data_IF_764245072848
#
_entry.id   IF_764245072848
#
_cell.length_a   1.000
_cell.length_b   1.000
_cell.length_c   1.000
_cell.angle_alpha   90.00
_cell.angle_beta   90.00
_cell.angle_gamma   90.00
#
_symmetry.space_group_name_H-M   'P 1'
#
loop_
_entity.id
_entity.type
_entity.pdbx_description
1 polymer ?
#
# COMPACT_ATOMS: atom_id res chain seq x y z
N UNK A 1 3.27 0.82 4.68
CA UNK A 1 4.17 -0.42 6.25
C UNK A 1 5.22 -0.87 4.91
N UNK A 2 6.19 -1.25 5.62
CA UNK A 2 7.71 -1.44 5.23
C UNK A 2 8.54 -2.92 6.10
N UNK A 3 8.71 -3.92 5.26
CA UNK A 3 9.53 -5.03 5.63
C UNK A 3 11.06 -4.54 6.78
N UNK A 4 10.77 -5.06 8.14
CA UNK A 4 11.18 -4.59 8.81
C UNK A 4 12.34 -5.76 9.31
N UNK A 5 12.77 -6.95 8.98
CA UNK A 5 13.46 -7.81 9.09
C UNK A 5 14.55 -8.43 8.63
N UNK A 6 15.68 -6.90 8.15
CA UNK A 6 17.17 -6.04 8.07
C UNK A 6 17.18 -5.87 9.04
N UNK A 7 16.21 -4.86 9.92
CA UNK A 7 16.47 -4.15 10.79
C UNK A 7 16.52 -4.92 12.08
N UNK A 8 15.69 -5.86 12.63
CA UNK A 8 16.37 -6.83 13.77
C UNK A 8 17.51 -7.16 13.88
N UNK A 9 17.85 -7.00 15.46
CA UNK A 9 19.53 -7.98 15.47
C UNK A 9 19.63 -8.87 16.09
N UNK A 10 20.20 -9.97 15.53
CA UNK A 10 20.51 -10.19 13.91
C UNK A 10 19.54 -10.00 13.52
N UNK A 11 19.74 -9.67 12.04
CA UNK A 11 18.51 -9.56 11.16
C UNK A 11 17.79 -11.03 10.87
N UNK A 12 16.81 -10.70 10.34
CA UNK A 12 15.71 -12.16 10.78
C UNK A 12 16.21 -12.74 8.69
N UNK A 13 16.23 -14.21 8.83
CA UNK A 13 16.72 -14.54 8.25
C UNK A 13 15.98 -15.07 6.70
N UNK A 14 15.83 -15.53 5.48
CA UNK A 14 14.76 -15.52 4.74
C UNK A 14 14.44 -16.98 4.99
N UNK A 15 12.98 -17.34 4.92
CA UNK A 15 12.12 -17.50 4.98
C UNK A 15 11.48 -17.71 6.51
N UNK A 16 11.80 -16.55 7.43
CA UNK A 16 10.79 -16.28 8.27
C UNK A 16 9.27 -15.87 7.96
N UNK A 17 8.90 -16.94 8.43
CA UNK A 17 7.22 -16.92 8.22
C UNK A 17 6.44 -16.55 9.02
N UNK A 18 6.18 -15.42 10.02
CA UNK A 18 5.45 -14.84 10.50
C UNK A 18 5.68 -13.03 10.06
N UNK A 19 4.75 -12.66 10.71
CA UNK A 19 5.00 -11.04 10.68
C UNK A 19 5.91 -9.98 10.93
N UNK A 20 6.44 -9.19 10.13
CA UNK A 20 7.57 -8.20 10.15
C UNK A 20 7.77 -6.81 9.73
N UNK A 21 6.83 -6.23 10.08
CA UNK A 21 6.69 -4.68 9.39
C UNK A 21 6.65 -3.84 10.05
N UNK A 22 7.32 -2.59 10.07
CA UNK A 22 6.79 -1.49 10.77
C UNK A 22 5.94 -0.25 9.82
N UNK A 23 5.16 0.44 10.86
CA UNK A 23 4.16 1.35 10.11
C UNK A 23 5.33 2.25 9.64
N UNK A 24 5.24 2.99 8.37
CA UNK A 24 5.64 4.28 8.03
C UNK A 24 4.73 5.36 7.97
N UNK A 25 4.79 6.46 8.45
CA UNK A 25 3.89 7.35 8.05
C UNK A 25 4.13 8.93 8.36
N UNK A 26 2.89 9.30 7.71
CA UNK A 26 3.22 10.71 6.83
C UNK A 26 2.06 11.52 7.47
N UNK A 27 2.36 12.77 8.20
CA UNK A 27 1.08 14.02 7.96
C UNK A 27 1.64 14.53 7.57
N UNK A 28 0.54 15.02 6.66
CA UNK A 28 0.73 16.62 6.06
C UNK A 28 -0.39 17.84 5.69
N UNK A 29 -0.37 18.37 5.96
CA UNK A 29 -1.69 19.47 5.53
C UNK A 29 -2.71 19.18 4.39
N UNK A 30 -3.73 18.96 4.70
CA UNK A 30 -4.63 18.94 3.31
C UNK A 30 -4.25 20.17 1.97
N UNK A 31 -4.35 21.50 3.08
CA UNK A 31 -4.32 22.07 1.81
C UNK A 31 -2.58 22.31 1.22
N UNK A 32 -1.86 21.42 1.94
CA UNK A 32 -0.65 21.64 0.96
C UNK A 32 -0.45 20.17 0.16
N UNK A 33 -1.02 19.29 0.44
CA UNK A 33 -1.39 18.01 -0.16
C UNK A 33 -2.22 18.36 -1.68
N UNK A 34 -3.24 19.12 -1.74
CA UNK A 34 -3.94 19.53 -3.12
C UNK A 34 -3.23 20.50 -3.83
N UNK A 35 -1.60 21.38 -3.23
CA UNK A 35 -0.79 22.35 -4.07
C UNK A 35 0.09 21.70 -4.21
N UNK A 36 0.69 20.51 -3.60
CA UNK A 36 2.17 19.85 -3.87
C UNK A 36 2.16 19.19 -5.04
N UNK A 37 3.18 19.43 -5.76
CA UNK A 37 3.30 18.26 -7.03
C UNK A 37 3.95 17.00 -6.75
N UNK A 38 3.70 16.13 -7.16
CA UNK A 38 3.99 14.28 -7.58
C UNK A 38 5.17 14.28 -6.81
N UNK A 39 6.29 15.12 -7.20
CA UNK A 39 7.66 15.29 -6.68
C UNK A 39 7.73 15.26 -5.43
N UNK A 40 7.41 16.37 -4.85
CA UNK A 40 6.78 16.99 -3.26
C UNK A 40 6.61 15.26 -3.03
N UNK A 41 5.69 14.77 -3.26
CA UNK A 41 4.91 13.80 -2.51
C UNK A 41 5.86 12.89 -2.50
N UNK A 42 6.22 12.49 -3.12
CA UNK A 42 7.20 11.49 -3.50
C UNK A 42 8.35 11.53 -2.56
N UNK A 43 8.84 13.22 -2.79
CA UNK A 43 10.40 13.16 -1.75
C UNK A 43 9.81 13.31 -0.06
N UNK A 44 8.33 13.66 0.25
CA UNK A 44 8.15 13.18 1.61
C UNK A 44 8.13 11.43 1.88
N UNK A 45 7.54 11.11 1.25
CA UNK A 45 7.64 9.39 1.47
C UNK A 45 8.83 9.01 1.39
N UNK A 46 9.62 9.15 0.48
CA UNK A 46 10.89 9.02 0.54
C UNK A 46 11.76 8.92 1.90
N UNK A 47 12.09 10.51 2.11
CA UNK A 47 12.01 10.69 3.70
C UNK A 47 11.66 10.45 4.60
N UNK A 48 10.48 9.59 4.76
CA UNK A 48 9.94 9.11 5.94
C UNK A 48 9.83 7.23 5.55
N UNK A 49 10.35 6.76 4.32
CA UNK A 49 11.07 5.26 4.32
C UNK A 49 12.58 5.81 4.55
N UNK A 50 13.04 6.94 4.16
CA UNK A 50 14.80 6.49 4.75
C UNK A 50 14.63 6.52 6.50
N UNK A 51 13.87 7.41 7.72
CA UNK A 51 13.67 7.52 8.43
C UNK A 51 13.77 5.86 9.19
N UNK A 52 12.80 4.47 8.44
CA UNK A 52 12.04 3.50 9.15
C UNK A 52 13.71 2.82 9.57
N UNK A 53 14.37 2.70 9.55
CA UNK A 53 15.78 2.01 10.42
C UNK A 53 15.80 2.52 11.53
N UNK A 54 15.68 4.03 11.64
CA UNK A 54 16.07 4.75 13.06
C UNK A 54 14.88 4.49 14.07
N UNK A 55 13.19 5.20 13.64
CA UNK A 55 12.21 4.91 13.90
C UNK A 55 11.84 3.16 14.43
N UNK A 56 12.35 2.77 13.79
CA UNK A 56 11.70 1.23 14.13
C UNK A 56 12.28 0.96 15.37
N UNK A 57 14.23 0.83 15.34
CA UNK A 57 15.19 0.80 16.67
C UNK A 57 14.83 1.49 17.87
N UNK A 58 14.56 2.96 17.74
CA UNK A 58 13.69 3.72 18.69
C UNK A 58 12.48 2.95 19.28
N UNK A 59 11.71 2.56 18.80
CA UNK A 59 10.19 2.09 18.93
C UNK A 59 10.49 0.31 19.92
N UNK A 60 11.37 -0.36 19.07
CA UNK A 60 12.32 -1.43 19.92
C UNK A 60 13.03 -1.30 21.56
N UNK A 61 13.70 0.17 21.15
CA UNK A 61 13.98 0.66 22.43
C UNK A 61 12.95 0.77 23.64
N UNK A 62 11.44 0.76 23.40
CA UNK A 62 10.82 1.71 24.66
C UNK A 62 10.82 3.06 24.23
N UNK A 63 11.64 3.71 23.16
CA UNK A 63 11.60 5.26 23.36
C UNK A 63 10.33 5.71 22.95
N UNK A 64 9.28 5.69 22.66
CA UNK A 64 7.76 6.08 21.90
C UNK A 64 6.85 6.01 22.69
N UNK A 65 6.19 6.83 22.55
CA UNK A 65 4.82 7.42 23.28
C UNK A 65 3.84 6.45 23.26
N UNK A 66 3.21 6.94 21.61
CA UNK A 66 2.21 6.26 21.25
C UNK A 66 2.51 5.16 20.15
N UNK A 67 1.70 4.59 20.69
CA UNK A 67 2.02 2.68 19.91
C UNK A 67 1.73 2.95 18.23
N UNK A 68 2.80 3.19 17.24
CA UNK A 68 2.97 3.00 15.73
C UNK A 68 1.86 2.37 14.74
N UNK A 69 1.55 1.40 15.76
CA UNK A 69 0.71 -0.02 15.14
C UNK A 69 -0.44 0.63 15.19
N UNK A 70 -0.80 1.85 15.66
CA UNK A 70 -2.53 2.24 16.47
C UNK A 70 -2.95 3.05 15.11
N UNK A 71 -3.51 2.88 14.12
CA UNK A 71 -4.04 3.72 12.93
C UNK A 71 -4.71 4.93 13.63
N UNK A 72 -3.84 5.50 12.97
CA UNK A 72 -5.34 7.36 12.98
C UNK A 72 -6.03 6.71 11.86
N UNK A 73 -7.10 6.56 12.53
CA UNK A 73 -8.45 6.05 12.00
C UNK A 73 -9.71 7.44 11.62
N UNK A 74 -10.16 7.87 10.31
CA UNK A 74 -10.63 8.83 9.61
C UNK A 74 -10.34 9.02 8.25
N UNK A 75 -11.06 10.39 7.83
CA UNK A 75 -10.80 10.53 6.45
C UNK A 75 -9.80 10.74 5.91
N UNK A 76 -9.07 11.47 6.20
CA UNK A 76 -7.32 12.13 6.36
C UNK A 76 -6.72 10.79 5.82
N UNK A 77 -6.79 9.85 6.65
CA UNK A 77 -6.01 8.69 6.28
C UNK A 77 -5.48 7.83 5.37
N UNK A 78 -5.13 7.37 4.67
CA UNK A 78 -4.77 6.17 3.70
C UNK A 78 -4.02 5.22 3.99
N UNK A 79 -4.23 4.07 3.65
CA UNK A 79 -3.11 3.07 4.05
C UNK A 79 -2.95 2.38 2.66
N UNK A 80 -1.73 2.27 2.27
CA UNK A 80 -0.75 1.94 1.18
C UNK A 80 0.15 0.42 1.49
N UNK A 81 -0.37 -0.53 1.08
CA UNK A 81 0.39 -1.66 1.11
C UNK A 81 0.60 -2.44 -0.09
N UNK A 82 2.11 -2.80 -0.49
CA UNK A 82 2.86 -3.27 -1.74
C UNK A 82 2.70 -4.63 -1.75
N UNK A 83 2.09 -5.58 -2.33
CA UNK A 83 2.41 -6.95 -3.14
C UNK A 83 2.89 -7.26 -3.89
N UNK A 84 3.48 -6.29 -5.30
CA UNK A 84 4.04 -6.53 -6.32
C UNK A 84 5.17 -7.55 -5.82
N UNK A 85 5.91 -7.45 -5.24
CA UNK A 85 7.19 -8.18 -3.90
C UNK A 85 7.00 -9.42 -3.16
N UNK A 86 5.85 -9.55 -3.11
CA UNK A 86 5.07 -10.63 -2.47
C UNK A 86 5.41 -12.05 -3.83
N UNK A 87 5.28 -12.47 -5.06
CA UNK A 87 5.67 -13.14 -5.44
C UNK A 87 4.22 -13.96 -5.82
N UNK A 88 3.40 -13.47 -6.05
CA UNK A 88 1.43 -13.44 -5.86
C UNK A 88 1.75 -14.36 -7.35
N UNK A 89 2.10 -13.02 -8.10
CA UNK A 89 2.23 -13.41 -9.46
C UNK A 89 2.78 -14.59 -10.07
N UNK A 90 3.91 -15.05 -9.25
CA UNK A 90 4.75 -16.28 -9.52
C UNK A 90 4.02 -17.51 -9.18
N UNK A 91 2.94 -17.88 -8.46
CA UNK A 91 2.45 -18.60 -8.09
C UNK A 91 1.97 -19.63 -9.90
N UNK A 92 2.63 -21.12 -9.81
CA UNK A 92 2.32 -21.81 -10.42
C UNK A 92 1.95 -23.23 -10.17
N UNK A 93 0.83 -23.35 -10.56
CA UNK A 93 0.16 -24.79 -9.96
C UNK A 93 0.38 -26.03 -10.83
N UNK A 94 1.14 -25.35 -11.98
CA UNK A 94 0.88 -26.18 -12.98
C UNK A 94 0.29 -26.49 -14.50
N UNK A 95 -0.45 -25.29 -14.17
CA UNK A 95 -1.67 -24.76 -15.36
C UNK A 95 -1.36 -23.18 -15.63
N UNK A 96 -0.04 -22.79 -15.51
CA UNK A 96 0.27 -21.26 -15.67
C UNK A 96 0.05 -20.31 -14.77
N UNK A 97 0.36 -19.07 -14.34
CA UNK A 97 0.62 -17.71 -13.51
C UNK A 97 -0.57 -17.22 -13.40
N UNK A 98 -1.14 -16.63 -12.47
CA UNK A 98 -2.35 -15.88 -12.35
C UNK A 98 -3.00 -14.71 -13.04
N UNK A 99 -4.23 -14.83 -13.61
CA UNK A 99 -4.37 -13.39 -14.42
C UNK A 99 -4.34 -12.72 -13.52
N UNK A 100 -4.73 -12.76 -12.21
CA UNK A 100 -5.22 -11.92 -11.57
C UNK A 100 -5.08 -11.79 -10.08
N UNK A 101 -4.53 -10.99 -9.32
CA UNK A 101 -4.34 -11.25 -7.74
C UNK A 101 -5.05 -10.11 -7.55
N UNK A 102 -6.30 -10.25 -6.30
CA UNK A 102 -6.94 -9.01 -5.80
C UNK A 102 -7.21 -9.49 -4.35
N UNK A 103 -6.94 -8.74 -3.52
CA UNK A 103 -7.31 -8.95 -1.96
C UNK A 103 -9.31 -9.21 -1.77
N UNK A 104 -9.54 -10.61 -1.25
CA UNK A 104 -10.55 -11.10 -1.05
C UNK A 104 -11.52 -10.06 -0.24
N UNK A 105 -11.28 -9.90 0.86
CA UNK A 105 -12.27 -9.02 1.99
C UNK A 105 -11.24 -7.68 1.94
N UNK A 106 -11.64 -6.81 2.51
CA UNK A 106 -11.81 -5.22 2.60
C UNK A 106 -12.13 -4.99 4.22
N UNK A 107 -11.45 -4.21 4.99
CA UNK A 107 -12.14 -3.45 6.42
C UNK A 107 -13.06 -2.02 5.95
N UNK A 108 -14.53 -2.02 5.91
CA UNK A 108 -14.51 -0.77 5.67
C UNK A 108 -14.18 0.30 6.83
N UNK A 109 -13.45 0.54 7.81
CA UNK A 109 -13.19 0.97 8.50
C UNK A 109 -11.64 1.73 8.24
N UNK A 110 -10.67 1.15 7.32
CA UNK A 110 -9.45 1.41 6.97
C UNK A 110 -9.51 1.43 5.16
N UNK A 111 -9.88 2.67 4.93
CA UNK A 111 -9.20 3.06 3.64
C UNK A 111 -7.99 2.30 3.47
N UNK A 112 -7.68 1.90 2.32
CA UNK A 112 -6.94 0.77 1.99
C UNK A 112 -6.29 1.10 0.03
N UNK A 113 -5.25 0.82 -0.21
CA UNK A 113 -4.68 0.47 -1.47
C UNK A 113 -3.17 0.41 -1.58
N UNK A 114 -3.77 -1.22 -2.48
CA UNK A 114 -2.91 -1.94 -2.93
C UNK A 114 -2.37 -1.78 -4.19
N UNK A 115 -0.87 -2.14 -4.13
CA UNK A 115 -0.24 -1.96 -5.46
C UNK A 115 0.89 -3.44 -5.68
N UNK A 116 -0.34 -3.98 -6.70
CA UNK A 116 -0.02 -5.28 -7.26
C UNK A 116 0.68 -4.91 -8.54
N UNK A 117 1.49 -6.05 -9.11
CA UNK A 117 2.35 -6.02 -10.43
C UNK A 117 1.12 -6.31 -11.36
N UNK A 118 0.89 -6.43 -12.41
CA UNK A 118 0.76 -6.76 -13.81
C UNK A 118 0.63 -7.92 -14.54
N UNK A 119 -0.30 -8.81 -14.93
CA UNK A 119 0.01 -9.73 -15.49
C UNK A 119 1.15 -9.93 -16.58
N UNK A 120 2.20 -10.97 -16.66
CA UNK A 120 2.76 -11.15 -17.96
C UNK A 120 1.98 -11.25 -19.18
N UNK A 121 2.32 -10.57 -19.91
CA UNK A 121 3.32 -9.60 -20.49
C UNK A 121 3.52 -8.20 -20.39
N UNK A 122 2.75 -8.02 -19.72
CA UNK A 122 2.15 -6.15 -19.25
C UNK A 122 2.98 -5.77 -18.64
N UNK A 123 3.68 -4.49 -18.74
CA UNK A 123 4.16 -3.72 -17.87
C UNK A 123 3.78 -2.89 -17.23
N UNK A 124 3.59 -2.72 -15.65
CA UNK A 124 2.92 -1.36 -15.01
C UNK A 124 2.86 -2.07 -13.57
N UNK A 125 1.82 -1.29 -12.90
CA UNK A 125 1.47 -1.42 -11.57
C UNK A 125 0.04 -1.17 -11.83
N UNK A 126 -0.62 -2.28 -10.88
CA UNK A 126 -1.93 -2.46 -10.79
C UNK A 126 -2.30 -1.97 -9.23
N UNK A 127 -3.55 -1.22 -9.12
CA UNK A 127 -4.20 -0.64 -7.89
C UNK A 127 -5.33 -1.14 -7.31
N UNK A 128 -5.80 -1.60 -6.32
CA UNK A 128 -6.76 -1.74 -5.89
C UNK A 128 -7.29 -1.30 -4.71
N UNK A 129 -7.92 -0.08 -4.84
CA UNK A 129 -8.37 0.94 -3.78
C UNK A 129 -9.53 0.12 -3.28
N UNK A 130 -9.81 0.39 -2.17
CA UNK A 130 -10.81 0.34 -1.46
C UNK A 130 -11.27 1.43 -0.08
N UNK A 131 -11.17 2.76 -0.79
CA UNK A 131 -11.03 4.11 -0.46
C UNK A 131 -11.48 5.11 -0.84
N UNK A 132 -12.22 4.90 -2.08
CA UNK A 132 -13.46 5.74 -2.73
C UNK A 132 -14.92 5.83 -2.76
N UNK A 133 -15.60 6.56 -1.76
CA UNK A 133 -16.69 6.79 -2.20
C UNK A 133 -17.64 6.46 -3.41
N UNK A 134 -18.80 5.95 -3.58
CA UNK A 134 -19.57 6.04 -5.03
C UNK A 134 -19.16 7.16 -5.52
N UNK A 135 -19.72 8.53 -4.37
CA UNK A 135 -20.00 10.02 -5.16
C UNK A 135 -18.76 10.40 -5.86
N UNK A 136 -17.58 9.95 -5.04
CA UNK A 136 -16.62 10.50 -5.84
C UNK A 136 -15.47 9.67 -6.49
N UNK A 137 -16.28 8.59 -7.45
CA UNK A 137 -15.45 7.60 -8.02
C UNK A 137 -15.68 8.14 -9.34
N UNK A 138 -15.62 8.78 -9.69
CA UNK A 138 -16.21 9.32 -10.86
C UNK A 138 -14.88 10.14 -11.59
N UNK A 139 -15.02 11.15 -10.30
CA UNK A 139 -13.76 12.32 -10.70
C UNK A 139 -12.39 11.91 -10.20
N UNK A 140 -12.79 10.89 -9.31
CA UNK A 140 -11.30 9.76 -8.79
C UNK A 140 -11.01 8.98 -10.05
N UNK A 141 -11.64 8.88 -11.24
CA UNK A 141 -10.92 8.10 -12.62
C UNK A 141 -10.32 9.22 -13.26
N UNK A 142 -11.28 10.12 -13.69
CA UNK A 142 -10.82 11.04 -14.61
C UNK A 142 -9.59 12.27 -14.16
N UNK A 143 -9.31 11.94 -12.49
CA UNK A 143 -8.02 12.37 -12.20
C UNK A 143 -6.53 11.85 -12.43
N UNK A 144 -7.26 10.23 -12.41
CA UNK A 144 -5.89 8.82 -12.90
C UNK A 144 -5.95 8.72 -14.18
N UNK A 145 -7.01 8.89 -14.80
CA UNK A 145 -6.77 8.75 -16.57
C UNK A 145 -5.78 10.43 -16.76
N UNK A 146 -6.24 11.41 -16.38
CA UNK A 146 -5.21 12.08 -16.71
C UNK A 146 -4.07 12.02 -16.64
N UNK A 147 -3.39 11.66 -15.37
CA UNK A 147 -2.31 11.53 -14.98
C UNK A 147 -1.38 10.00 -15.31
N UNK A 148 -2.38 8.99 -15.71
CA UNK A 148 -1.74 7.66 -16.02
C UNK A 148 -2.07 7.12 -17.37
N UNK A 149 -1.78 6.16 -17.68
CA UNK A 149 -2.01 5.50 -18.74
C UNK A 149 -2.91 4.77 -17.97
N UNK A 150 -4.30 5.02 -17.85
CA UNK A 150 -4.98 3.56 -17.24
C UNK A 150 -5.56 2.78 -18.34
N UNK A 151 -5.42 1.26 -18.91
CA UNK A 151 -5.54 0.97 -19.56
C UNK A 151 -6.92 -0.50 -18.89
N UNK A 152 -7.01 -0.31 -17.79
CA UNK A 152 -7.99 -1.39 -17.25
C UNK A 152 -8.79 -0.75 -15.91
N UNK A 153 -9.73 -0.85 -15.91
CA UNK A 153 -10.68 -0.64 -14.45
C UNK A 153 -11.78 -1.40 -14.37
N UNK A 154 -11.41 -2.53 -12.90
CA UNK A 154 -12.67 -3.73 -13.23
C UNK A 154 -13.27 -2.64 -11.62
N UNK A 155 -14.36 -2.96 -11.94
CA UNK A 155 -15.41 -2.61 -10.54
C UNK A 155 -16.56 -3.66 -10.40
N UNK A 156 -16.37 -5.18 -10.93
CA UNK A 156 -17.20 -5.85 -10.84
C UNK A 156 -17.07 -7.42 -9.37
N UNK A 157 -16.28 -6.36 -8.84
CA UNK A 157 -15.74 -7.48 -7.13
C UNK A 157 -16.88 -6.93 -5.85
N UNK A 158 -17.41 -5.79 -5.99
CA UNK A 158 -18.25 -5.25 -5.10
C UNK A 158 -19.62 -6.09 -5.81
N UNK A 159 -20.04 -7.01 -6.14
CA UNK A 159 -21.46 -7.70 -6.13
C UNK A 159 -20.91 -9.44 -6.07
N UNK A 160 -19.60 -10.09 -6.02
CA UNK A 160 -18.86 -11.19 -5.17
C UNK A 160 -20.00 -11.41 -3.67
N UNK A 161 -21.58 -11.66 -4.37
CA UNK A 161 -22.61 -12.30 -2.72
C UNK A 161 -21.73 -13.72 -2.91
N UNK A 162 -21.04 -13.80 -1.55
CA UNK A 162 -21.34 -15.08 -1.02
C UNK A 162 -22.27 -15.49 0.10
#
# INVERSE_FOLDING_TARGET
MANARPFVHPPLPPGFCSNCFFPVTIKAPGGWLTSATVAEVVMLIKEAKGRMAAEFRRWAAGEWEEDPYLPALGYGTLFVSEWSRLGFEEVDFGWGKPKQVVPLTYSDLIPVCILGSTPVPEKGVRLSTHCVEEDHLRGFKEEMEKAWDVRYVDETWQSLDL
#
